data_IF_032523413088
#
_entry.id   IF_032523413088
#
_cell.length_a   1.000
_cell.length_b   1.000
_cell.length_c   1.000
_cell.angle_alpha   90.00
_cell.angle_beta   90.00
_cell.angle_gamma   90.00
#
_symmetry.space_group_name_H-M   'P 1'
#
loop_
_entity.id
_entity.type
_entity.pdbx_description
1 polymer ?
#
# COMPACT_ATOMS: atom_id res chain seq x y z
N UNK A 1 4.06 17.19 -18.62
CA UNK A 1 2.54 17.61 -18.79
C UNK A 1 2.07 17.13 -17.26
N UNK A 2 1.61 17.35 -16.00
CA UNK A 2 1.41 16.75 -15.22
C UNK A 2 -0.26 16.76 -15.03
N UNK A 3 -0.84 15.78 -15.14
CA UNK A 3 -2.25 15.25 -15.51
C UNK A 3 -3.00 15.15 -14.00
N UNK A 4 -4.22 16.14 -14.08
CA UNK A 4 -4.80 15.79 -12.60
C UNK A 4 -4.75 14.41 -12.38
N UNK A 5 -4.53 13.97 -11.17
CA UNK A 5 -5.49 12.76 -10.52
C UNK A 5 -7.15 12.13 -10.95
N UNK A 6 -7.48 11.10 -11.31
CA UNK A 6 -9.21 11.50 -12.11
C UNK A 6 -8.99 11.18 -14.00
N UNK A 7 -8.27 12.15 -14.70
CA UNK A 7 -8.01 11.92 -15.75
C UNK A 7 -7.94 10.51 -16.73
N UNK A 8 -6.55 9.62 -15.93
CA UNK A 8 -6.41 8.64 -17.25
C UNK A 8 -6.41 7.63 -16.71
N UNK A 9 -6.89 6.67 -17.38
CA UNK A 9 -7.71 5.17 -17.12
C UNK A 9 -7.09 4.35 -16.13
N UNK A 10 -7.15 3.56 -15.06
CA UNK A 10 -6.73 3.03 -13.87
C UNK A 10 -5.26 2.06 -14.60
N UNK A 11 -5.09 1.13 -15.88
CA UNK A 11 -4.17 0.97 -16.41
C UNK A 11 -3.05 1.54 -16.70
N UNK A 12 -2.99 2.60 -16.68
CA UNK A 12 -2.60 4.15 -17.21
C UNK A 12 -1.01 3.72 -16.64
N UNK A 13 -1.38 3.52 -15.38
CA UNK A 13 0.42 3.95 -14.70
C UNK A 13 0.20 3.04 -13.70
N UNK A 14 0.96 2.49 -12.79
CA UNK A 14 1.29 1.63 -11.66
C UNK A 14 -0.02 1.88 -10.72
N UNK A 15 -0.50 3.37 -10.66
CA UNK A 15 -1.48 4.08 -9.60
C UNK A 15 -2.72 3.49 -9.87
N UNK A 16 -3.10 2.70 -9.10
CA UNK A 16 -4.51 2.06 -9.81
C UNK A 16 -5.58 2.89 -8.93
N UNK A 17 -5.81 3.83 -7.86
CA UNK A 17 -7.19 3.72 -7.47
C UNK A 17 -6.92 5.35 -8.00
N UNK A 18 -7.64 5.43 -8.97
CA UNK A 18 -8.54 6.82 -9.86
C UNK A 18 -8.74 7.55 -9.82
N UNK A 19 -10.23 6.78 -9.03
CA UNK A 19 -11.63 7.17 -8.59
C UNK A 19 -11.87 7.23 -6.90
N UNK A 20 -10.55 7.56 -6.24
CA UNK A 20 -10.74 7.82 -4.70
C UNK A 20 -10.83 9.41 -4.66
N UNK A 21 -11.80 10.15 -3.73
CA UNK A 21 -12.15 11.19 -3.91
C UNK A 21 -11.13 11.99 -2.48
N UNK A 22 -11.24 10.55 -1.52
CA UNK A 22 -10.31 11.12 -0.18
C UNK A 22 -8.97 9.86 -0.01
N UNK A 23 -7.99 10.73 0.66
CA UNK A 23 -7.31 10.16 0.84
C UNK A 23 -7.02 10.30 2.68
N UNK A 24 -7.20 8.53 3.35
CA UNK A 24 -7.09 8.76 4.86
C UNK A 24 -5.71 8.33 5.38
N UNK A 25 -5.40 8.91 6.60
CA UNK A 25 -4.44 7.94 7.30
C UNK A 25 -4.85 8.40 8.80
N UNK A 26 -4.30 7.47 9.53
CA UNK A 26 -4.08 7.88 11.01
C UNK A 26 -2.30 7.60 11.43
N UNK A 27 -2.39 8.23 11.92
CA UNK A 27 -1.06 9.04 13.05
C UNK A 27 -0.85 9.21 14.16
N UNK A 28 -0.30 8.54 14.69
CA UNK A 28 0.06 8.31 16.07
C UNK A 28 1.78 9.14 16.30
N UNK A 29 1.84 10.00 17.27
CA UNK A 29 3.15 9.87 18.01
C UNK A 29 3.36 10.16 19.03
N UNK A 30 4.28 10.03 19.65
CA UNK A 30 4.80 9.85 21.08
C UNK A 30 5.83 10.13 21.22
N UNK A 31 7.20 10.83 22.07
CA UNK A 31 8.06 11.16 23.05
C UNK A 31 8.56 10.31 23.69
N UNK A 32 7.55 9.79 24.89
CA UNK A 32 8.38 8.73 26.08
C UNK A 32 7.91 7.43 25.67
N UNK A 33 8.83 6.76 25.47
CA UNK A 33 8.71 5.35 24.56
C UNK A 33 7.90 4.10 25.83
N UNK A 34 7.53 4.37 27.10
CA UNK A 34 6.64 3.59 27.84
C UNK A 34 5.19 3.86 27.24
N UNK A 35 4.78 4.86 26.25
CA UNK A 35 3.60 5.01 25.88
C UNK A 35 3.20 4.30 25.08
N UNK A 36 4.65 3.32 23.88
CA UNK A 36 4.33 2.89 22.68
C UNK A 36 3.38 1.96 22.20
N UNK A 37 3.35 0.87 23.77
CA UNK A 37 2.14 0.13 23.54
C UNK A 37 0.57 0.11 23.53
N UNK A 38 0.57 1.37 24.34
CA UNK A 38 -1.18 1.72 24.21
C UNK A 38 -1.24 3.02 23.35
N UNK A 39 -0.11 3.61 22.60
CA UNK A 39 -0.75 4.20 21.37
C UNK A 39 -0.64 3.70 20.12
N UNK A 40 0.27 2.46 20.13
CA UNK A 40 0.16 1.71 18.76
C UNK A 40 -0.95 0.52 19.23
N UNK A 41 -1.85 0.31 19.83
CA UNK A 41 -2.92 -0.51 20.29
C UNK A 41 -4.01 0.53 19.71
N UNK A 42 -4.13 1.90 19.91
CA UNK A 42 -5.06 2.49 19.85
C UNK A 42 -4.90 2.72 17.99
N UNK A 43 -4.20 3.36 17.40
CA UNK A 43 -4.00 2.41 16.22
C UNK A 43 -4.13 1.88 15.40
N UNK A 44 -3.46 0.79 16.05
CA UNK A 44 -4.54 -0.33 15.20
C UNK A 44 -6.03 -0.27 15.81
N UNK A 45 -6.52 -0.63 16.28
CA UNK A 45 -8.20 -0.88 16.87
C UNK A 45 -8.64 0.34 15.93
N UNK A 46 -8.58 1.62 16.16
CA UNK A 46 -8.89 3.14 15.21
C UNK A 46 -8.70 1.92 13.74
N UNK A 47 -7.75 1.87 13.56
CA UNK A 47 -7.50 1.28 12.45
C UNK A 47 -8.79 0.14 11.25
N UNK A 48 -8.87 -1.02 11.79
CA UNK A 48 -9.42 -1.42 12.43
C UNK A 48 -11.10 -1.61 12.06
N UNK A 49 -11.79 -0.19 12.70
CA UNK A 49 -12.97 0.14 12.73
C UNK A 49 -12.64 0.61 11.52
N UNK A 50 -12.53 1.37 11.09
CA UNK A 50 -12.05 1.65 9.68
C UNK A 50 -12.13 1.43 8.46
N UNK A 51 -11.57 0.34 8.77
CA UNK A 51 -10.91 -0.18 7.28
C UNK A 51 -12.11 -0.68 6.03
N UNK A 52 -12.68 -1.32 6.61
CA UNK A 52 -14.07 -1.66 5.95
C UNK A 52 -14.73 -0.73 5.21
N UNK A 53 -14.37 0.93 5.56
CA UNK A 53 -14.91 2.35 5.01
C UNK A 53 -14.06 2.32 3.84
N UNK A 54 -13.03 1.91 3.66
CA UNK A 54 -11.81 2.18 2.88
C UNK A 54 -11.98 1.16 1.30
N UNK A 55 -11.18 2.09 0.24
CA UNK A 55 -11.21 0.75 -0.83
C UNK A 55 -9.67 0.92 -1.36
N UNK A 56 -8.55 -0.17 -0.48
CA UNK A 56 -7.18 -0.16 -1.02
C UNK A 56 -6.23 0.31 0.07
N UNK A 57 -5.01 0.50 -0.41
CA UNK A 57 -3.95 1.16 0.74
C UNK A 57 -3.15 2.27 -0.79
N UNK A 58 -2.18 3.42 -0.03
CA UNK A 58 -1.28 3.62 -0.74
C UNK A 58 0.21 3.21 -0.29
N UNK A 59 0.81 2.64 -1.51
CA UNK A 59 2.53 1.96 -1.34
C UNK A 59 3.05 2.44 -0.61
N UNK A 60 3.17 3.83 -0.26
CA UNK A 60 4.28 4.41 0.54
C UNK A 60 3.69 4.45 1.73
N UNK A 61 2.36 3.89 2.74
CA UNK A 61 1.97 4.01 3.67
C UNK A 61 2.06 2.52 4.17
N UNK A 62 2.71 1.53 3.45
CA UNK A 62 2.80 -0.27 3.66
C UNK A 62 3.89 0.06 4.62
N UNK A 63 3.76 -0.71 5.58
CA UNK A 63 4.90 -1.41 6.58
C UNK A 63 5.23 -2.95 6.45
N UNK A 64 6.43 -3.31 6.43
CA UNK A 64 6.94 -4.34 6.94
C UNK A 64 6.34 -5.71 7.39
N UNK A 65 5.27 -5.35 8.19
CA UNK A 65 4.52 -6.11 8.99
C UNK A 65 2.95 -6.28 7.84
N UNK A 66 2.69 -5.22 7.12
CA UNK A 66 1.90 -5.56 6.42
C UNK A 66 1.37 -6.77 5.88
N UNK A 67 0.37 -7.54 5.75
CA UNK A 67 0.37 -8.47 5.27
C UNK A 67 0.50 -8.25 3.53
N UNK A 68 0.71 -9.09 2.78
CA UNK A 68 0.75 -9.46 1.05
C UNK A 68 -0.49 -9.13 0.58
N UNK A 69 -1.93 -9.37 1.05
CA UNK A 69 -2.99 -8.65 0.54
C UNK A 69 -3.20 -7.58 0.27
N UNK A 70 -2.51 -6.35 1.20
CA UNK A 70 -2.32 -4.98 1.20
C UNK A 70 -2.16 -4.51 0.20
N UNK A 71 -0.65 -5.52 -0.12
CA UNK A 71 0.26 -4.49 -0.99
C UNK A 71 -0.27 -5.32 -1.96
N UNK A 72 -0.87 -6.32 -2.77
CA UNK A 72 -1.30 -6.52 -3.93
C UNK A 72 -2.86 -5.62 -3.88
N UNK A 73 -3.76 -5.68 -2.94
CA UNK A 73 -4.78 -4.44 -3.26
C UNK A 73 -4.29 -3.26 -3.58
N UNK A 74 -3.53 -2.47 -3.17
CA UNK A 74 -2.67 -1.17 -3.88
C UNK A 74 -2.52 -1.06 -5.01
N UNK A 75 -2.10 -2.16 -5.85
CA UNK A 75 -2.52 -2.12 -7.32
C UNK A 75 -3.58 -2.70 -7.93
N UNK A 76 -4.66 -3.01 -7.63
CA UNK A 76 -5.37 -3.48 -8.30
C UNK A 76 -5.43 -4.32 -9.20
N UNK A 77 -5.98 -4.46 -10.43
CA UNK A 77 -5.84 -5.32 -11.28
C UNK A 77 -4.56 -5.02 -12.56
N UNK A 78 -3.64 -4.49 -12.07
CA UNK A 78 -2.25 -3.66 -12.58
C UNK A 78 -1.20 -5.11 -11.72
N UNK A 79 -1.71 -5.30 -10.68
CA UNK A 79 -0.73 -6.51 -9.71
C UNK A 79 0.25 -7.34 -10.90
N UNK A 80 -0.68 -8.18 -11.29
CA UNK A 80 -0.07 -9.36 -12.34
C UNK A 80 0.81 -8.45 -13.25
N UNK A 81 0.63 -7.45 -14.24
CA UNK A 81 1.96 -6.74 -14.88
C UNK A 81 2.90 -6.55 -14.15
N UNK A 82 2.50 -6.10 -12.94
CA UNK A 82 3.66 -5.91 -12.63
C UNK A 82 4.54 -6.89 -11.62
N UNK A 83 4.17 -8.10 -11.20
CA UNK A 83 4.64 -9.70 -11.03
C UNK A 83 5.46 -9.88 -12.81
N UNK A 84 4.96 -9.39 -13.56
CA UNK A 84 5.82 -9.90 -15.04
C UNK A 84 6.72 -8.90 -15.01
N UNK A 85 6.69 -7.95 -14.29
CA UNK A 85 8.08 -7.01 -14.41
C UNK A 85 8.57 -7.37 -13.53
N UNK A 86 8.64 -7.57 -12.33
CA UNK A 86 9.13 -8.70 -11.04
C UNK A 86 10.41 -9.71 -11.63
N UNK A 87 9.33 -10.57 -12.19
CA UNK A 87 9.83 -11.69 -12.80
C UNK A 87 10.88 -11.35 -14.14
N UNK A 88 11.53 -10.52 -14.87
CA UNK A 88 12.03 -10.33 -15.67
C UNK A 88 13.05 -9.60 -15.51
N UNK A 89 12.76 -8.45 -14.33
CA UNK A 89 13.95 -7.59 -13.71
C UNK A 89 14.64 -7.91 -12.68
N UNK A 90 13.89 -8.75 -11.39
CA UNK A 90 14.37 -9.41 -10.53
C UNK A 90 13.81 -10.67 -9.83
N UNK A 91 13.86 -11.74 -10.61
CA UNK A 91 13.64 -13.09 -10.44
C UNK A 91 13.99 -13.82 -9.07
N UNK A 92 15.39 -13.22 -8.63
CA UNK A 92 15.66 -13.40 -6.84
C UNK A 92 15.06 -12.91 -5.86
N UNK A 93 14.47 -12.37 -5.82
CA UNK A 93 13.90 -11.18 -5.23
C UNK A 93 14.68 -10.76 -4.32
N UNK A 94 15.81 -9.38 -5.13
CA UNK A 94 16.77 -9.02 -4.44
C UNK A 94 16.20 -7.97 -4.02
N UNK A 95 15.78 -7.07 -4.41
CA UNK A 95 15.06 -6.15 -3.95
C UNK A 95 13.63 -6.06 -3.31
N UNK A 96 13.61 -6.71 -1.85
CA UNK A 96 12.39 -6.88 -1.18
C UNK A 96 12.18 -6.73 -0.22
N UNK A 97 12.85 -5.51 0.63
CA UNK A 97 12.63 -4.35 1.54
C UNK A 97 11.44 -3.01 1.64
N UNK A 98 10.79 -3.02 0.34
CA UNK A 98 9.45 -2.30 0.37
C UNK A 98 8.22 -3.24 0.26
N UNK A 99 7.06 -2.41 -0.09
CA UNK A 99 6.35 -3.04 -0.58
C UNK A 99 6.03 -4.12 -1.50
N UNK A 100 6.89 -5.26 -1.38
CA UNK A 100 7.46 -6.33 -2.14
C UNK A 100 6.35 -6.84 -2.65
N UNK A 101 6.64 -6.91 -4.25
CA UNK A 101 5.75 -7.84 -5.09
C UNK A 101 6.62 -9.42 -5.19
N UNK A 102 6.10 -10.41 -5.17
CA UNK A 102 7.02 -11.33 -4.86
C UNK A 102 7.42 -11.69 -6.40
N UNK A 103 7.94 -12.54 -6.96
CA UNK A 103 8.09 -13.07 -8.34
C UNK A 103 7.59 -14.41 -8.01
N UNK A 104 7.26 -15.06 -9.36
CA UNK A 104 6.50 -16.43 -9.76
C UNK A 104 7.37 -17.23 -10.32
N UNK A 105 9.03 -17.23 -10.54
CA UNK A 105 9.57 -17.69 -11.46
C UNK A 105 10.55 -18.31 -10.73
#
# INVERSE_FOLDING_TARGET
MSTKPGEDHPDATAFWHRDAQYSMMIQAHWTDPAQSDEIIGWARSTWAELESHTNGFYVNTISEDDPQRRVRGTYGDNYPRLVALKNAYDPTNLFRRNANIAPTV
#
